data_IF_799823533426
#
_entry.id   IF_799823533426
#
_cell.length_a   1.000
_cell.length_b   1.000
_cell.length_c   1.000
_cell.angle_alpha   90.00
_cell.angle_beta   90.00
_cell.angle_gamma   90.00
#
_symmetry.space_group_name_H-M   'P 1'
#
loop_
_entity.id
_entity.type
_entity.pdbx_description
1 polymer ?
#
# COMPACT_ATOMS: atom_id res chain seq x y z
N UNK A 1 -6.43 -22.35 -8.78
CA UNK A 1 -6.08 -22.35 -7.22
C UNK A 1 -7.07 -22.77 -6.20
N UNK A 2 -6.55 -23.65 -5.44
CA UNK A 2 -7.38 -24.09 -4.32
C UNK A 2 -6.86 -23.18 -3.01
N UNK A 3 -7.56 -22.80 -1.97
CA UNK A 3 -7.69 -22.43 -0.92
C UNK A 3 -5.75 -22.74 -0.45
N UNK A 4 -6.01 -23.94 -0.01
CA UNK A 4 -4.51 -24.27 0.55
C UNK A 4 -3.12 -23.97 -0.44
N UNK A 5 -3.20 -23.98 -1.19
CA UNK A 5 -2.28 -23.68 -2.57
C UNK A 5 -1.90 -22.20 -2.40
N UNK A 6 -3.08 -21.57 -2.23
CA UNK A 6 -2.78 -19.81 -2.00
C UNK A 6 -2.19 -19.80 -0.50
N UNK A 7 -2.90 -20.17 0.49
CA UNK A 7 -1.80 -20.02 1.99
C UNK A 7 -0.11 -20.76 1.24
N UNK A 8 0.13 -21.82 0.58
CA UNK A 8 1.27 -22.48 0.78
C UNK A 8 2.28 -21.64 -0.01
N UNK A 9 1.87 -20.66 -0.80
CA UNK A 9 2.64 -20.21 -1.76
C UNK A 9 2.36 -18.46 -1.07
N UNK A 10 2.07 -18.17 -0.29
CA UNK A 10 2.29 -16.90 0.56
C UNK A 10 2.99 -17.26 1.62
N UNK A 11 3.19 -18.45 2.08
CA UNK A 11 3.82 -19.19 2.88
C UNK A 11 5.11 -19.33 2.45
N UNK A 12 5.47 -19.83 1.60
CA UNK A 12 6.85 -19.80 1.15
C UNK A 12 7.53 -18.58 0.59
N UNK A 13 6.56 -17.49 0.02
CA UNK A 13 7.44 -15.74 -0.17
C UNK A 13 7.70 -15.38 1.07
N UNK A 14 6.43 -15.20 2.13
CA UNK A 14 6.71 -14.26 2.76
C UNK A 14 7.78 -14.53 4.32
N UNK A 15 7.68 -16.21 4.35
CA UNK A 15 8.74 -16.77 5.17
C UNK A 15 10.57 -16.61 4.52
N UNK A 16 10.41 -16.62 3.21
CA UNK A 16 11.72 -16.39 2.64
C UNK A 16 11.91 -14.92 2.80
N UNK A 17 10.70 -13.89 2.32
CA UNK A 17 11.68 -12.76 2.91
C UNK A 17 12.14 -12.56 4.83
N UNK A 18 10.76 -13.17 5.67
CA UNK A 18 11.51 -13.11 6.42
C UNK A 18 12.89 -13.47 7.14
N UNK A 19 12.71 -14.50 6.21
CA UNK A 19 14.43 -15.36 6.49
C UNK A 19 15.13 -14.66 6.22
N UNK A 20 15.36 -13.60 4.78
CA UNK A 20 16.32 -12.41 4.50
C UNK A 20 16.77 -11.66 5.24
N UNK A 21 15.57 -11.12 5.42
CA UNK A 21 15.60 -9.70 6.44
C UNK A 21 16.14 -9.96 7.70
N UNK A 22 15.69 -11.30 8.48
CA UNK A 22 16.54 -11.82 9.70
C UNK A 22 17.96 -11.60 9.59
N UNK A 23 18.61 -12.56 8.22
CA UNK A 23 20.00 -12.61 7.98
C UNK A 23 20.46 -11.61 7.71
N UNK A 24 19.98 -9.65 6.89
CA UNK A 24 20.21 -9.19 6.57
C UNK A 24 20.37 -7.85 7.80
N UNK A 25 19.55 -8.20 8.78
CA UNK A 25 19.28 -7.12 9.45
C UNK A 25 18.73 -6.95 11.09
N UNK A 26 18.62 -8.51 11.83
CA UNK A 26 18.12 -8.71 13.22
C UNK A 26 18.94 -9.59 13.53
N UNK A 27 19.83 -10.16 12.64
CA UNK A 27 20.93 -11.35 13.29
C UNK A 27 22.06 -10.32 13.63
N UNK A 28 22.83 -8.69 13.12
CA UNK A 28 23.57 -8.35 13.14
C UNK A 28 23.16 -7.44 14.78
N UNK A 29 21.73 -7.51 15.16
CA UNK A 29 21.25 -6.48 15.91
C UNK A 29 20.71 -7.06 17.30
N UNK A 30 21.20 -8.80 17.39
CA UNK A 30 20.91 -9.64 18.38
C UNK A 30 19.48 -10.08 18.50
N UNK A 31 18.75 -9.50 17.44
CA UNK A 31 17.19 -9.20 17.18
C UNK A 31 16.78 -10.27 16.28
N UNK A 32 15.16 -9.94 16.53
CA UNK A 32 14.30 -11.58 15.79
C UNK A 32 13.39 -10.73 14.89
N UNK A 33 13.02 -10.78 14.10
CA UNK A 33 11.74 -10.61 12.82
C UNK A 33 10.64 -12.30 12.70
N UNK A 34 9.81 -12.36 13.36
CA UNK A 34 8.59 -13.49 13.40
C UNK A 34 7.48 -13.49 12.00
N UNK A 35 7.38 -14.17 11.64
CA UNK A 35 6.07 -13.88 10.59
C UNK A 35 5.00 -14.65 11.43
N UNK A 36 3.68 -14.38 11.58
CA UNK A 36 2.71 -15.03 12.46
C UNK A 36 1.75 -15.29 11.82
N UNK A 37 0.99 -16.47 11.63
CA UNK A 37 -0.11 -16.75 10.56
C UNK A 37 -1.56 -16.56 12.08
N UNK A 38 -2.88 -15.77 12.09
CA UNK A 38 -4.04 -15.39 12.24
C UNK A 38 -5.36 -16.22 11.99
N UNK A 39 -5.55 -16.84 12.66
CA UNK A 39 -6.64 -17.82 12.44
C UNK A 39 -7.88 -17.64 12.25
N UNK A 40 -7.98 -16.44 13.23
CA UNK A 40 -9.17 -15.71 13.06
C UNK A 40 -9.87 -15.69 11.87
N UNK A 41 -11.32 -15.25 11.40
CA UNK A 41 -11.72 -15.22 9.71
C UNK A 41 -11.83 -13.54 10.27
N UNK A 42 -10.84 -12.57 9.99
CA UNK A 42 -10.68 -11.43 9.72
C UNK A 42 -9.97 -10.86 8.88
N UNK A 43 -10.10 -9.82 8.28
CA UNK A 43 -9.64 -9.62 6.59
C UNK A 43 -8.31 -8.49 8.01
N UNK A 44 -7.17 -8.67 7.84
CA UNK A 44 -5.93 -8.00 8.94
C UNK A 44 -4.88 -8.44 8.69
N UNK A 45 -3.77 -7.67 8.55
CA UNK A 45 -2.16 -7.64 8.97
C UNK A 45 -2.13 -6.45 10.51
N UNK A 46 -0.95 -7.08 11.11
CA UNK A 46 -0.42 -6.75 12.54
C UNK A 46 1.12 -7.02 12.21
N UNK A 47 1.67 -5.54 12.72
CA UNK A 47 2.92 -4.78 13.00
C UNK A 47 2.56 -5.37 14.89
N UNK A 48 4.09 -6.18 15.55
CA UNK A 48 4.12 -6.21 16.88
C UNK A 48 5.78 -6.01 17.16
N UNK A 49 5.88 -5.13 17.96
CA UNK A 49 7.06 -4.78 18.49
C UNK A 49 6.99 -4.71 20.22
N UNK A 50 7.77 -5.78 20.70
CA UNK A 50 8.31 -4.79 21.74
C UNK A 50 9.29 -4.93 22.03
N UNK A 51 9.04 -3.34 22.18
CA UNK A 51 9.77 -2.17 22.35
C UNK A 51 10.49 -1.83 23.97
N UNK A 52 12.02 -2.51 23.79
CA UNK A 52 12.72 -1.91 25.15
C UNK A 52 13.67 -0.83 24.69
N UNK A 53 13.68 0.38 25.16
CA UNK A 53 14.83 1.43 24.90
C UNK A 53 16.20 0.93 25.06
N UNK A 54 16.91 0.33 23.70
CA UNK A 54 18.41 0.12 24.29
C UNK A 54 18.46 -1.27 23.82
N UNK A 55 17.45 -1.83 23.88
CA UNK A 55 17.27 -3.30 23.79
C UNK A 55 17.46 -3.43 22.53
N UNK A 56 17.33 -5.35 21.84
CA UNK A 56 17.41 -6.10 20.83
C UNK A 56 16.05 -5.72 20.17
N UNK A 57 15.60 -5.34 19.00
CA UNK A 57 14.51 -5.57 18.06
C UNK A 57 14.09 -7.30 18.34
N UNK A 58 12.57 -6.92 18.85
CA UNK A 58 11.95 -8.16 18.96
C UNK A 58 10.52 -7.80 18.74
N UNK A 59 10.55 -8.54 16.98
CA UNK A 59 9.65 -7.95 16.24
C UNK A 59 8.56 -9.35 15.73
N UNK A 60 7.56 -8.93 15.21
CA UNK A 60 6.60 -10.21 14.62
C UNK A 60 5.52 -9.26 13.71
N UNK A 61 5.78 -10.28 12.65
CA UNK A 61 4.17 -9.74 11.81
C UNK A 61 3.10 -10.33 11.46
N UNK A 62 2.09 -10.32 11.68
CA UNK A 62 0.57 -11.21 11.78
C UNK A 62 0.05 -11.03 10.48
N UNK A 63 -0.11 -12.42 9.51
CA UNK A 63 -1.19 -12.01 8.95
C UNK A 63 -2.22 -12.92 8.53
N UNK A 64 -3.51 -12.63 8.81
CA UNK A 64 -4.61 -13.56 8.40
C UNK A 64 -4.76 -14.69 7.40
N UNK A 65 -4.92 -15.86 7.84
CA UNK A 65 -5.77 -16.20 6.12
C UNK A 65 -6.98 -16.04 5.33
N UNK A 66 -7.88 -15.04 6.23
CA UNK A 66 -8.70 -14.50 5.79
C UNK A 66 -8.34 -13.39 4.41
N UNK A 67 -7.23 -12.75 5.30
CA UNK A 67 -6.55 -11.44 4.36
C UNK A 67 -6.52 -12.51 3.44
N UNK A 68 -5.23 -13.40 3.15
CA UNK A 68 -4.73 -14.45 2.21
C UNK A 68 -6.06 -14.79 1.01
N UNK A 69 -6.86 -15.50 1.12
CA UNK A 69 -7.74 -15.56 0.76
C UNK A 69 -8.82 -14.82 -0.19
N UNK A 70 -9.37 -13.77 0.62
CA UNK A 70 -10.03 -12.48 0.13
C UNK A 70 -9.25 -11.88 -0.88
N UNK A 71 -7.67 -11.56 -0.62
CA UNK A 71 -7.13 -10.90 -1.72
C UNK A 71 -7.21 -11.54 -2.69
N UNK A 72 -7.14 -13.28 -3.16
CA UNK A 72 -6.72 -13.91 -3.97
C UNK A 72 -8.43 -13.92 -4.71
N UNK A 73 -9.39 -13.79 -4.19
CA UNK A 73 -10.42 -13.93 -4.71
C UNK A 73 -10.82 -12.81 -5.24
N UNK A 74 -10.66 -11.44 -4.72
CA UNK A 74 -10.60 -10.35 -5.18
C UNK A 74 -10.37 -9.98 -6.50
N UNK A 75 -8.67 -10.27 -6.78
CA UNK A 75 -7.98 -10.61 -7.46
C UNK A 75 -8.88 -11.32 -8.69
N UNK A 76 -9.13 -12.59 -8.84
CA UNK A 76 -10.13 -13.82 -9.71
C UNK A 76 -10.77 -12.60 -9.66
N UNK A 77 -11.62 -12.33 -8.93
CA UNK A 77 -13.14 -11.63 -9.42
C UNK A 77 -12.90 -10.47 -10.24
N UNK A 78 -12.13 -9.81 -10.50
CA UNK A 78 -11.44 -8.63 -11.05
C UNK A 78 -11.04 -9.18 -12.27
N UNK A 79 -10.15 -10.37 -12.79
CA UNK A 79 -10.26 -10.90 -13.67
C UNK A 79 -11.51 -10.94 -14.67
N UNK A 80 -12.33 -11.57 -13.69
CA UNK A 80 -13.79 -11.81 -14.70
C UNK A 80 -14.17 -11.02 -15.15
N UNK A 81 -13.95 -9.95 -13.99
CA UNK A 81 -14.87 -8.21 -14.45
C UNK A 81 -13.83 -7.61 -15.90
N UNK A 82 -12.91 -7.77 -15.96
CA UNK A 82 -12.23 -7.57 -16.76
C UNK A 82 -12.51 -8.16 -18.29
N UNK A 83 -12.73 -9.36 -18.44
CA UNK A 83 -13.60 -10.51 -19.25
C UNK A 83 -14.63 -10.05 -20.00
N UNK A 84 -15.63 -10.07 -18.68
CA UNK A 84 -16.79 -10.03 -18.98
C UNK A 84 -17.03 -8.49 -20.28
N UNK A 85 -16.04 -7.97 -20.55
CA UNK A 85 -16.31 -6.42 -21.35
C UNK A 85 -17.35 -5.14 -20.74
N UNK A 86 -17.63 -5.38 -19.33
CA UNK A 86 -18.70 -4.59 -18.92
C UNK A 86 -18.47 -3.31 -19.22
N UNK A 87 -17.07 -3.10 -18.84
CA UNK A 87 -17.19 -1.40 -19.08
C UNK A 87 -16.43 -0.86 -20.45
N UNK A 88 -16.00 -1.83 -21.37
CA UNK A 88 -15.18 -1.49 -22.12
C UNK A 88 -15.35 -0.44 -23.19
N UNK A 89 -16.64 0.22 -23.28
CA UNK A 89 -16.94 1.47 -23.64
C UNK A 89 -16.39 2.95 -22.88
N UNK A 90 -16.27 2.90 -21.14
CA UNK A 90 -15.89 3.47 -20.48
C UNK A 90 -14.16 3.64 -20.71
N UNK A 91 -13.64 2.41 -21.01
CA UNK A 91 -11.97 2.11 -20.81
C UNK A 91 -11.74 2.71 -22.18
N UNK A 92 -12.27 2.09 -23.50
CA UNK A 92 -12.24 2.99 -25.02
C UNK A 92 -12.14 4.38 -24.72
N UNK A 93 -13.18 5.22 -24.31
CA UNK A 93 -13.33 6.66 -24.20
C UNK A 93 -11.89 6.80 -23.60
N UNK A 94 -11.62 6.39 -22.14
CA UNK A 94 -10.17 7.16 -21.20
C UNK A 94 -9.30 7.00 -21.54
N UNK A 95 -8.93 5.45 -22.29
CA UNK A 95 -7.63 5.29 -22.52
C UNK A 95 -7.41 4.89 -23.59
N UNK A 96 -8.17 4.56 -24.93
CA UNK A 96 -8.02 4.18 -26.18
C UNK A 96 -8.28 2.67 -26.44
N UNK A 97 -8.28 2.05 -27.57
CA UNK A 97 -8.64 0.48 -28.10
C UNK A 97 -8.20 -0.52 -27.37
N UNK A 98 -6.82 -0.39 -26.79
CA UNK A 98 -6.16 -0.63 -25.92
C UNK A 98 -6.64 -1.47 -24.95
N UNK A 99 -7.04 -2.68 -25.06
CA UNK A 99 -7.51 -3.39 -23.39
C UNK A 99 -6.07 -3.56 -21.98
N UNK A 100 -6.79 -3.22 -20.95
CA UNK A 100 -5.90 -3.45 -19.79
C UNK A 100 -5.45 -4.88 -19.65
N UNK A 101 -6.60 -5.82 -19.68
CA UNK A 101 -6.12 -7.23 -19.84
C UNK A 101 -4.89 -7.82 -20.79
N UNK A 102 -5.32 -6.97 -22.06
CA UNK A 102 -4.03 -7.36 -22.93
C UNK A 102 -2.89 -7.08 -21.89
N UNK A 103 -2.40 -6.01 -21.48
CA UNK A 103 -1.29 -5.71 -20.78
C UNK A 103 -0.72 -6.87 -19.25
N UNK A 104 -1.88 -6.69 -19.17
CA UNK A 104 -1.74 -7.92 -17.95
C UNK A 104 -1.34 -9.51 -18.58
N UNK A 105 -1.83 -9.68 -19.56
CA UNK A 105 -1.71 -11.00 -20.29
C UNK A 105 -0.46 -10.93 -21.49
N UNK A 106 0.19 -9.91 -21.41
CA UNK A 106 1.38 -10.11 -22.34
C UNK A 106 2.62 -11.07 -22.66
N UNK A 107 2.99 -11.38 -21.06
CA UNK A 107 3.40 -12.59 -21.34
C UNK A 107 3.14 -13.53 -20.48
N UNK A 108 2.33 -13.82 -19.76
CA UNK A 108 1.50 -14.56 -18.77
C UNK A 108 0.05 -15.19 -19.08
N UNK A 109 0.47 -15.86 -18.84
CA UNK A 109 -1.31 -17.07 -18.83
C UNK A 109 -2.31 -16.06 -17.62
N UNK A 110 -3.55 -15.97 -17.38
CA UNK A 110 -4.59 -15.79 -16.94
C UNK A 110 -4.32 -16.21 -15.28
N UNK A 111 -3.90 -17.36 -15.11
CA UNK A 111 -3.58 -18.03 -13.77
C UNK A 111 -2.18 -17.47 -13.20
N UNK A 112 -1.54 -17.67 -14.02
CA UNK A 112 0.34 -17.07 -13.74
C UNK A 112 0.13 -15.11 -13.55
N UNK A 113 -0.82 -14.50 -14.39
CA UNK A 113 -0.93 -13.15 -14.14
C UNK A 113 -2.24 -12.85 -12.26
N UNK A 114 -2.86 -13.74 -12.23
CA UNK A 114 -3.67 -13.70 -11.35
C UNK A 114 -2.55 -14.03 -10.17
N UNK A 115 -1.93 -15.10 -10.10
CA UNK A 115 -0.67 -15.78 -8.83
C UNK A 115 0.31 -14.15 -8.89
N UNK A 116 0.77 -13.84 -10.06
CA UNK A 116 1.38 -12.59 -9.78
C UNK A 116 0.86 -11.75 -9.43
N UNK A 117 -0.10 -11.04 -9.44
CA UNK A 117 -0.95 -9.77 -9.26
C UNK A 117 -1.02 -10.15 -7.74
N UNK A 118 -1.50 -11.47 -6.95
CA UNK A 118 -1.57 -11.75 -5.66
C UNK A 118 -0.57 -11.66 -4.67
N UNK A 119 0.66 -12.29 -5.89
CA UNK A 119 1.43 -12.12 -4.65
C UNK A 119 2.21 -10.66 -4.29
N UNK A 120 2.41 -9.69 -5.80
CA UNK A 120 2.54 -8.34 -5.38
C UNK A 120 1.76 -7.73 -4.26
N UNK A 121 0.34 -8.20 -4.08
CA UNK A 121 -0.50 -7.38 -3.45
C UNK A 121 0.01 -8.14 -1.83
N UNK A 122 0.18 -9.05 -1.65
CA UNK A 122 0.51 -9.63 0.02
C UNK A 122 2.05 -9.32 0.08
N UNK A 123 2.49 -9.14 -0.75
CA UNK A 123 4.28 -9.06 -0.33
C UNK A 123 4.26 -7.28 -0.26
N UNK A 124 3.08 -6.75 -0.99
CA UNK A 124 3.52 -5.13 -0.10
C UNK A 124 2.52 -5.11 0.98
N UNK A 125 1.82 -5.94 1.24
CA UNK A 125 1.11 -5.88 2.67
C UNK A 125 1.76 -6.75 3.83
N UNK A 126 2.93 -7.56 3.38
CA UNK A 126 3.79 -7.19 4.15
C UNK A 126 4.79 -6.66 4.51
N UNK A 127 5.33 -5.67 3.90
CA UNK A 127 6.25 -4.71 3.72
C UNK A 127 5.82 -3.52 4.23
N UNK A 128 4.11 -3.16 4.20
CA UNK A 128 3.66 -1.77 5.10
C UNK A 128 3.69 -2.21 6.39
N UNK A 129 3.50 -3.74 6.98
CA UNK A 129 3.67 -3.97 8.50
C UNK A 129 5.32 -4.00 8.46
N UNK A 130 5.88 -4.55 8.12
CA UNK A 130 7.79 -4.15 8.30
C UNK A 130 8.22 -2.58 8.38
N UNK A 131 6.99 -2.06 7.34
CA UNK A 131 7.46 -0.19 7.22
C UNK A 131 7.21 0.23 8.93
N UNK A 132 5.86 -0.32 9.25
CA UNK A 132 5.51 0.19 10.78
C UNK A 132 6.70 -0.51 11.75
N UNK A 133 7.57 -1.37 12.13
CA UNK A 133 8.36 -1.89 12.49
C UNK A 133 9.43 -1.24 12.35
N UNK A 134 10.20 -1.19 11.23
CA UNK A 134 11.70 -0.50 11.00
C UNK A 134 11.30 0.93 11.19
N UNK A 135 10.35 1.87 11.14
CA UNK A 135 10.27 3.44 11.50
C UNK A 135 9.29 3.47 13.33
N UNK A 136 9.29 2.15 13.72
CA UNK A 136 9.50 2.31 15.51
C UNK A 136 7.57 2.73 15.75
N UNK A 137 7.14 2.82 14.52
CA UNK A 137 5.83 3.60 14.54
C UNK A 137 5.03 3.56 16.05
N UNK A 138 5.02 2.32 16.28
CA UNK A 138 4.14 1.92 17.58
C UNK A 138 4.59 2.55 18.79
N UNK A 139 5.57 3.14 19.04
CA UNK A 139 6.51 3.92 19.84
C UNK A 139 6.11 5.40 19.83
N UNK A 140 5.76 5.92 17.87
CA UNK A 140 5.35 7.21 18.28
C UNK A 140 3.80 7.53 18.91
N UNK A 141 2.94 6.38 17.70
CA UNK A 141 1.64 6.47 18.42
C UNK A 141 1.52 6.68 19.67
N UNK A 142 2.09 6.19 20.35
CA UNK A 142 1.93 5.48 22.21
C UNK A 142 2.86 6.72 23.08
N UNK A 143 3.70 7.61 22.62
CA UNK A 143 4.55 8.44 23.43
C UNK A 143 5.60 8.18 24.45
N UNK A 144 6.58 6.80 24.09
CA UNK A 144 7.30 6.48 24.60
C UNK A 144 6.93 5.94 26.00
N UNK A 145 5.76 5.40 26.04
CA UNK A 145 5.37 4.75 27.64
C UNK A 145 6.38 2.67 27.20
N UNK A 146 7.00 3.04 28.68
CA UNK A 146 8.30 2.06 28.63
C UNK A 146 7.83 0.26 28.73
N UNK A 147 6.59 0.22 28.40
CA UNK A 147 6.01 -1.27 27.68
C UNK A 147 5.06 -1.01 26.51
N UNK A 148 5.81 -1.04 25.47
CA UNK A 148 4.81 -0.76 24.51
C UNK A 148 4.49 -2.29 23.49
N UNK A 149 3.68 -2.76 24.15
CA UNK A 149 3.27 -3.98 23.21
C UNK A 149 2.33 -3.28 21.74
N UNK A 150 2.81 -2.88 20.57
CA UNK A 150 2.04 -1.86 19.85
C UNK A 150 1.65 -3.04 18.91
N UNK A 151 0.57 -3.59 19.10
CA UNK A 151 -0.24 -3.98 17.99
C UNK A 151 -0.67 -2.91 17.16
N UNK A 152 -0.38 -3.06 15.77
CA UNK A 152 -0.77 -2.00 15.03
C UNK A 152 -1.71 -2.83 14.21
N UNK A 153 -3.09 -2.66 14.08
CA UNK A 153 -4.07 -3.21 13.83
C UNK A 153 -4.19 -2.46 12.45
N UNK A 154 -4.25 -3.02 11.15
CA UNK A 154 -4.49 -2.29 9.77
C UNK A 154 -6.34 -2.14 9.59
N UNK A 155 -7.09 -3.09 10.74
CA UNK A 155 -8.11 -3.43 10.55
C UNK A 155 -9.08 -3.41 11.72
N UNK A 156 -9.25 -2.75 12.83
CA UNK A 156 -10.35 -2.69 13.59
C UNK A 156 -11.75 -2.03 12.83
N UNK A 157 -12.17 -2.19 11.66
CA UNK A 157 -14.10 -1.57 11.68
C UNK A 157 -14.58 -2.12 12.19
N UNK A 158 -14.54 -2.57 13.57
CA UNK A 158 -15.73 -3.15 14.28
C UNK A 158 -15.24 -2.18 15.48
N UNK A 159 -14.28 -1.48 15.77
CA UNK A 159 -14.55 -1.41 17.22
C UNK A 159 -13.77 0.57 17.10
N UNK A 160 -13.70 0.72 16.08
CA UNK A 160 -13.16 2.37 15.53
C UNK A 160 -13.64 3.37 17.01
N UNK A 161 -12.96 3.23 18.10
CA UNK A 161 -13.41 4.85 18.66
C UNK A 161 -12.74 5.88 17.95
N UNK A 162 -13.56 6.94 17.99
CA UNK A 162 -13.78 7.96 17.00
C UNK A 162 -12.63 9.29 17.78
N UNK A 163 -11.30 8.77 16.66
CA UNK A 163 -10.09 9.42 16.87
C UNK A 163 -10.19 10.51 16.17
N UNK A 164 -10.02 11.46 16.40
CA UNK A 164 -9.56 12.96 16.32
C UNK A 164 -8.95 13.84 16.29
N UNK A 165 -8.46 14.87 15.83
CA UNK A 165 -7.28 15.88 16.35
C UNK A 165 -5.81 15.35 16.03
N UNK A 166 -4.85 15.66 16.75
CA UNK A 166 -4.11 15.54 16.79
C UNK A 166 -3.28 14.13 16.33
N UNK A 167 -4.03 13.12 17.26
CA UNK A 167 -3.55 12.05 17.08
C UNK A 167 -4.06 11.13 15.79
N UNK A 168 -5.34 11.46 15.37
CA UNK A 168 -5.35 10.80 13.95
C UNK A 168 -4.78 11.32 12.90
N UNK A 169 -3.97 12.30 13.20
CA UNK A 169 -2.88 13.38 12.27
C UNK A 169 -1.36 12.56 12.24
N UNK A 170 -1.31 12.02 13.99
CA UNK A 170 -0.08 10.64 13.56
C UNK A 170 -0.16 9.23 13.23
N UNK A 171 -1.54 8.75 13.52
CA UNK A 171 -2.02 7.87 12.80
C UNK A 171 -1.71 7.70 11.46
N UNK A 172 -2.49 8.68 10.78
CA UNK A 172 -2.91 8.71 9.53
C UNK A 172 -1.19 9.33 8.47
N UNK A 173 -0.18 10.24 8.95
CA UNK A 173 1.49 10.21 8.37
C UNK A 173 1.96 9.06 8.82
N UNK A 174 2.17 8.43 10.08
CA UNK A 174 2.79 7.15 9.99
C UNK A 174 2.10 5.19 9.34
N UNK A 175 0.65 5.78 8.68
CA UNK A 175 0.26 4.98 7.62
C UNK A 175 1.04 5.24 6.14
N UNK A 176 1.01 6.57 5.94
CA UNK A 176 1.41 6.91 4.58
C UNK A 176 2.70 6.81 4.35
N UNK A 177 3.83 6.74 5.83
CA UNK A 177 5.16 6.43 6.08
C UNK A 177 5.23 5.00 5.74
N UNK A 178 4.50 4.41 6.33
CA UNK A 178 4.19 2.22 6.06
C UNK A 178 4.18 2.41 4.39
N UNK A 179 3.02 2.85 4.06
CA UNK A 179 2.87 2.74 3.02
C UNK A 179 4.07 3.10 1.93
N UNK A 180 4.54 4.12 1.82
CA UNK A 180 6.08 4.63 1.47
C UNK A 180 6.93 3.59 1.03
N UNK A 181 7.21 2.95 2.72
CA UNK A 181 8.43 2.05 2.55
C UNK A 181 8.12 1.05 1.97
N UNK A 182 6.56 0.65 2.08
CA UNK A 182 6.57 -0.81 1.32
C UNK A 182 6.57 -0.35 -0.01
N UNK A 183 5.81 0.48 -0.45
CA UNK A 183 5.87 0.73 -2.54
C UNK A 183 7.50 1.13 -3.33
N UNK A 184 7.83 2.17 -2.30
CA UNK A 184 9.39 1.69 -2.43
C UNK A 184 10.22 0.55 -2.32
N UNK A 185 10.20 -0.10 -1.19
CA UNK A 185 10.56 -1.74 -1.21
C UNK A 185 10.27 -2.78 -2.50
N UNK A 186 9.12 -2.76 -2.94
CA UNK A 186 8.41 -3.45 -3.41
C UNK A 186 9.09 -3.34 -5.38
N UNK A 187 9.19 -1.98 -5.10
CA UNK A 187 9.88 -1.64 -6.97
C UNK A 187 11.54 -1.33 -6.60
N UNK A 188 12.11 -1.35 -5.24
CA UNK A 188 13.45 -1.54 -5.64
C UNK A 188 13.67 -2.89 -5.80
N UNK A 189 12.61 -4.13 -5.15
CA UNK A 189 13.08 -5.51 -5.33
C UNK A 189 12.64 -5.53 -6.83
N UNK A 190 11.44 -5.40 -7.65
CA UNK A 190 11.59 -5.42 -8.99
C UNK A 190 12.62 -4.92 -10.34
N UNK A 191 13.30 -4.23 -9.32
CA UNK A 191 14.31 -3.72 -10.18
C UNK A 191 15.36 -4.36 -10.38
N UNK A 192 15.86 -5.07 -8.72
CA UNK A 192 17.01 -5.89 -8.27
C UNK A 192 16.36 -7.37 -9.05
N UNK A 193 15.58 -8.01 -9.54
CA UNK A 193 14.93 -9.12 -9.59
C UNK A 193 14.62 -9.29 -11.48
N UNK A 194 14.16 -8.62 -11.97
CA UNK A 194 14.06 -8.16 -13.91
C UNK A 194 15.02 -7.13 -14.25
N UNK A 195 15.96 -7.86 -15.09
CA UNK A 195 17.06 -7.88 -15.74
C UNK A 195 16.22 -7.07 -17.33
N UNK A 196 14.75 -7.38 -17.60
CA UNK A 196 14.43 -6.90 -18.97
C UNK A 196 13.04 -5.60 -18.59
N UNK A 197 13.28 -4.52 -19.34
CA UNK A 197 12.45 -3.24 -19.47
C UNK A 197 10.86 -4.04 -19.40
N UNK A 198 10.55 -5.17 -20.15
CA UNK A 198 9.29 -5.39 -20.39
C UNK A 198 8.81 -6.17 -18.89
N UNK A 199 9.63 -7.23 -18.53
CA UNK A 199 9.61 -8.00 -17.51
C UNK A 199 8.98 -7.22 -16.08
N UNK A 200 10.12 -5.83 -16.38
CA UNK A 200 9.98 -4.88 -15.18
C UNK A 200 8.69 -3.95 -15.14
N UNK A 201 8.10 -3.83 -16.04
CA UNK A 201 6.74 -2.97 -16.72
C UNK A 201 6.13 -3.57 -16.20
N UNK A 202 5.80 -5.16 -16.87
CA UNK A 202 4.86 -6.30 -16.63
C UNK A 202 4.69 -6.24 -14.66
N UNK A 203 6.04 -7.04 -14.56
CA UNK A 203 5.64 -7.03 -12.88
C UNK A 203 5.24 -5.59 -11.74
N UNK A 204 5.75 -4.04 -12.76
CA UNK A 204 5.27 -2.87 -12.06
C UNK A 204 3.27 -2.80 -11.79
N UNK A 205 3.05 -2.98 -13.34
CA UNK A 205 1.26 -3.25 -13.70
C UNK A 205 0.68 -4.22 -12.62
N UNK A 206 0.97 -5.36 -12.29
CA UNK A 206 1.07 -6.44 -11.25
C UNK A 206 0.65 -5.46 -10.02
N UNK A 207 1.67 -4.91 -9.57
CA UNK A 207 2.19 -4.65 -7.91
C UNK A 207 1.17 -3.32 -8.24
N UNK A 208 1.10 -2.33 -9.12
CA UNK A 208 0.04 -1.14 -8.91
C UNK A 208 -1.47 -1.58 -8.94
N UNK A 209 -1.75 -2.99 -9.65
CA UNK A 209 -3.24 -2.91 -9.80
C UNK A 209 -3.61 -3.79 -8.56
N UNK A 210 -2.40 -4.79 -7.79
CA UNK A 210 -2.45 -5.13 -6.63
C UNK A 210 -2.87 -4.11 -5.35
N UNK A 211 -1.99 -3.56 -5.61
CA UNK A 211 -2.27 -2.00 -4.48
C UNK A 211 -3.25 -1.50 -4.67
N UNK A 212 -4.22 -1.16 -5.55
CA UNK A 212 -5.06 -0.79 -5.80
C UNK A 212 -6.44 -1.67 -4.71
N UNK A 213 -6.18 -3.42 -5.52
CA UNK A 213 -7.06 -4.23 -4.88
C UNK A 213 -7.36 -4.06 -3.51
N UNK A 214 -5.87 -4.30 -2.66
CA UNK A 214 -5.56 -4.11 -1.28
C UNK A 214 -6.56 -2.63 -0.68
N UNK A 215 -5.94 -1.89 -1.39
CA UNK A 215 -6.62 -0.27 -0.71
C UNK A 215 -7.81 -0.60 -0.41
N UNK A 216 -8.97 -0.78 -1.51
CA UNK A 216 -9.85 -0.72 -1.95
C UNK A 216 -10.31 -1.57 -1.24
N UNK A 217 -10.24 -2.83 -0.88
CA UNK A 217 -10.61 -3.87 0.17
C UNK A 217 -10.67 -3.60 1.81
N UNK A 218 -9.38 -2.74 2.07
CA UNK A 218 -9.27 -1.81 3.16
C UNK A 218 -10.35 -0.98 3.06
N UNK A 219 -10.94 -0.10 2.31
CA UNK A 219 -11.67 0.71 2.15
C UNK A 219 -13.37 -0.22 2.64
N UNK A 220 -13.53 -1.06 2.31
CA UNK A 220 -14.76 -1.71 2.07
C UNK A 220 -15.55 -1.75 1.03
N UNK A 221 -17.14 -0.61 1.85
CA UNK A 221 -18.09 -0.31 0.88
C UNK A 221 -18.23 1.15 1.00
N UNK A 222 -17.45 1.50 1.88
CA UNK A 222 -17.38 2.97 2.35
C UNK A 222 -17.51 3.97 0.74
N UNK A 223 -17.80 5.05 0.46
CA UNK A 223 -17.73 6.64 -0.50
C UNK A 223 -16.24 6.80 0.22
N UNK A 224 -15.77 7.21 -0.86
CA UNK A 224 -14.93 8.29 -0.59
C UNK A 224 -15.59 9.84 -0.17
N UNK A 225 -15.43 10.16 0.51
CA UNK A 225 -15.46 11.70 1.27
C UNK A 225 -13.92 12.04 1.51
N UNK A 226 -14.12 13.55 0.20
CA UNK A 226 -12.95 14.37 0.60
C UNK A 226 -13.14 14.72 2.18
N UNK A 227 -11.61 14.81 2.40
CA UNK A 227 -11.22 14.83 3.90
C UNK A 227 -10.52 16.41 4.08
N UNK A 228 -10.36 17.17 5.01
CA UNK A 228 -9.32 18.12 5.20
C UNK A 228 -8.49 18.03 6.37
N UNK A 229 -9.55 17.61 7.41
CA UNK A 229 -8.59 16.83 8.55
C UNK A 229 -8.78 15.45 9.03
N UNK A 230 -7.29 15.11 9.14
CA UNK A 230 -7.53 13.46 9.90
C UNK A 230 -8.48 13.55 10.64
N UNK A 231 -8.70 12.26 10.42
CA UNK A 231 -10.08 11.56 11.68
C UNK A 231 -10.17 10.40 10.86
N UNK A 232 -10.13 9.61 12.55
CA UNK A 232 -10.06 8.13 12.43
C UNK A 232 -8.56 7.48 12.84
N UNK A 233 -8.60 6.33 12.19
CA UNK A 233 -6.69 6.00 12.43
C UNK A 233 -6.05 5.74 11.20
N UNK A 234 -6.86 5.75 9.99
CA UNK A 234 -6.00 5.40 8.28
C UNK A 234 -7.17 6.50 7.76
N UNK A 235 -5.65 6.93 6.58
CA UNK A 235 -6.09 7.76 5.43
C UNK A 235 -6.97 7.38 4.34
N UNK A 236 -7.85 7.77 3.75
CA UNK A 236 -8.69 7.41 2.80
C UNK A 236 -8.03 6.50 1.70
N UNK A 237 -8.78 5.29 0.83
CA UNK A 237 -7.71 4.84 0.33
C UNK A 237 -7.24 5.47 -0.98
N UNK A 238 -7.77 6.23 -1.74
CA UNK A 238 -7.73 7.35 -2.43
C UNK A 238 -6.71 8.05 -2.27
N UNK A 239 -6.44 8.77 -1.38
CA UNK A 239 -4.96 9.23 -1.25
C UNK A 239 -3.94 8.79 -0.89
N UNK A 240 -4.39 7.21 -0.46
CA UNK A 240 -2.91 6.53 0.01
C UNK A 240 -2.66 5.89 -1.44
N UNK A 241 -3.47 6.20 -2.31
CA UNK A 241 -3.24 5.54 -3.94
C UNK A 241 -2.74 6.76 -4.58
N UNK A 242 -2.96 7.78 -4.29
CA UNK A 242 -2.72 9.15 -5.28
C UNK A 242 -0.86 9.55 -4.62
N UNK A 243 -0.89 8.84 -3.63
CA UNK A 243 0.68 9.27 -2.78
C UNK A 243 1.23 8.01 -3.47
N UNK A 244 1.09 6.89 -3.14
CA UNK A 244 1.72 6.04 -3.55
C UNK A 244 2.17 5.12 -5.79
N UNK A 245 1.33 5.66 -5.92
CA UNK A 245 1.44 5.49 -7.56
C UNK A 245 2.63 6.29 -8.44
N UNK A 246 2.99 7.89 -7.61
CA UNK A 246 4.16 8.94 -8.17
C UNK A 246 5.09 8.27 -7.54
N UNK A 247 5.42 7.05 -6.64
CA UNK A 247 6.72 6.53 -5.57
C UNK A 247 7.40 5.71 -6.84
N UNK A 248 6.47 5.01 -7.40
CA UNK A 248 6.55 3.90 -8.36
C UNK A 248 7.45 4.51 -9.67
N UNK A 249 6.96 5.21 -10.34
CA UNK A 249 6.66 5.92 -11.69
C UNK A 249 8.09 6.79 -11.23
N UNK A 250 8.53 7.46 -10.25
CA UNK A 250 9.59 8.55 -9.59
C UNK A 250 10.67 7.79 -10.01
N UNK A 251 10.58 6.03 -9.39
CA UNK A 251 11.75 5.22 -8.85
C UNK A 251 11.98 4.97 -10.30
N UNK A 252 10.96 4.55 -11.25
CA UNK A 252 11.36 4.19 -12.94
C UNK A 252 11.72 4.63 -13.75
N UNK A 253 11.20 5.55 -13.79
CA UNK A 253 11.79 6.75 -14.79
C UNK A 253 12.17 8.46 -14.64
N UNK A 254 12.88 8.76 -15.88
CA UNK A 254 13.72 10.21 -15.65
C UNK A 254 12.09 10.93 -15.67
N UNK A 255 12.16 12.24 -14.94
CA UNK A 255 11.11 13.17 -14.99
C UNK A 255 11.26 13.84 -16.81
N UNK A 256 9.65 14.16 -16.85
CA UNK A 256 9.90 14.46 -18.33
C UNK A 256 9.45 13.70 -19.58
N UNK A 257 10.38 12.39 -18.94
CA UNK A 257 10.67 11.17 -20.19
C UNK A 257 9.17 10.45 -20.96
N UNK A 258 9.15 10.15 -21.88
CA UNK A 258 8.29 9.45 -22.83
C UNK A 258 8.04 8.02 -21.73
N UNK A 259 9.15 7.69 -21.28
CA UNK A 259 8.52 6.22 -20.41
C UNK A 259 8.16 6.66 -18.71
N UNK A 260 8.50 7.87 -18.70
CA UNK A 260 7.81 8.44 -17.38
C UNK A 260 6.04 8.77 -17.83
N UNK A 261 5.89 9.24 -19.08
CA UNK A 261 4.36 9.41 -19.66
C UNK A 261 3.52 7.85 -19.55
N UNK A 262 4.35 6.90 -20.08
CA UNK A 262 3.82 5.54 -20.34
C UNK A 262 3.38 4.99 -18.85
N UNK A 263 4.24 5.37 -17.80
CA UNK A 263 3.72 4.45 -16.40
C UNK A 263 2.99 5.27 -16.00
N UNK A 264 2.91 7.33 -16.05
CA UNK A 264 1.78 7.60 -15.43
C UNK A 264 0.57 7.38 -16.24
N UNK A 265 0.11 6.73 -17.60
CA UNK A 265 -1.13 5.90 -17.78
C UNK A 265 -1.04 4.58 -17.78
N UNK A 266 -0.31 3.69 -17.75
CA UNK A 266 -0.68 2.73 -16.95
C UNK A 266 -0.67 2.72 -15.37
N UNK A 267 -0.25 3.05 -14.67
CA UNK A 267 -0.75 3.59 -13.33
C UNK A 267 -2.32 3.89 -13.39
N UNK A 268 -2.64 5.02 -13.80
CA UNK A 268 -4.03 5.44 -13.72
C UNK A 268 -4.95 4.92 -14.55
N UNK A 269 -4.55 4.00 -15.12
CA UNK A 269 -5.49 2.73 -15.82
C UNK A 269 -5.53 1.75 -14.98
N UNK A 270 -4.67 1.27 -14.34
CA UNK A 270 -4.14 -0.10 -13.21
C UNK A 270 -5.64 0.09 -11.93
N UNK A 271 -5.37 1.60 -11.74
CA UNK A 271 -6.10 1.55 -10.33
C UNK A 271 -7.59 2.42 -10.58
N UNK A 272 -7.69 3.00 -11.90
CA UNK A 272 -8.90 3.29 -12.29
C UNK A 272 -9.90 2.08 -12.51
N UNK A 273 -9.58 0.95 -13.10
CA UNK A 273 -10.29 0.00 -13.76
C UNK A 273 -10.44 -1.19 -12.24
N UNK A 274 -9.27 -0.83 -11.44
CA UNK A 274 -9.87 -2.04 -10.59
C UNK A 274 -10.67 -1.05 -9.17
N UNK A 275 -10.71 0.36 -9.48
CA UNK A 275 -11.89 1.21 -8.48
C UNK A 275 -13.26 1.52 -9.17
N UNK A 276 -13.36 0.78 -10.99
CA UNK A 276 -14.85 0.66 -11.13
C UNK A 276 -15.37 -0.98 -10.60
N UNK A 277 -13.85 -1.65 -11.24
CA UNK A 277 -14.33 -3.12 -10.80
C UNK A 277 -15.07 -2.88 -9.56
N UNK A 278 -14.23 -2.70 -8.35
CA UNK A 278 -14.75 -2.17 -7.04
C UNK A 278 -16.41 -1.71 -6.66
N UNK A 279 -16.75 -0.54 -7.43
CA UNK A 279 -17.95 -0.07 -7.74
C UNK A 279 -18.79 -0.92 -7.94
N UNK A 280 -18.22 -1.69 -9.12
CA UNK A 280 -19.61 -2.69 -9.73
C UNK A 280 -19.77 -3.86 -8.91
N UNK A 281 -18.83 -4.18 -7.98
CA UNK A 281 -18.81 -5.73 -7.71
C UNK A 281 -19.35 -5.51 -5.75
N UNK A 282 -19.19 -4.63 -5.17
CA UNK A 282 -18.88 -4.37 -3.75
C UNK A 282 -20.19 -3.30 -3.24
N UNK A 283 -20.23 -2.09 -4.15
CA UNK A 283 -21.35 -1.43 -4.12
C UNK A 283 -22.57 -1.36 -4.47
N UNK A 284 -23.75 -0.77 -3.14
CA UNK A 284 -25.06 -0.89 -4.90
C UNK A 284 -24.81 0.97 -4.92
N UNK A 285 -23.89 1.48 -5.50
CA UNK A 285 -24.32 2.59 -5.90
C UNK A 285 -24.91 3.16 -7.23
N UNK A 286 -26.18 4.20 -7.39
CA UNK A 286 -26.81 3.81 -8.30
C UNK A 286 -26.31 4.84 -9.56
N UNK A 287 -24.86 5.09 -9.15
CA UNK A 287 -23.91 5.68 -10.14
C UNK A 287 -22.31 5.63 -9.73
N UNK A 288 -21.28 6.43 -10.36
CA UNK A 288 -20.53 6.13 -9.99
C UNK A 288 -19.95 7.92 -9.54
N UNK A 289 -19.81 7.74 -8.05
CA UNK A 289 -19.46 8.58 -7.33
C UNK A 289 -18.82 9.86 -7.48
N UNK A 290 -19.22 10.66 -7.14
CA UNK A 290 -17.90 11.89 -7.50
C UNK A 290 -16.92 11.93 -6.66
N UNK A 291 -15.25 12.14 -7.60
CA UNK A 291 -13.94 11.45 -7.07
C UNK A 291 -12.95 10.66 -6.79
N UNK A 292 -14.45 9.57 -7.02
CA UNK A 292 -13.86 7.94 -7.06
C UNK A 292 -12.71 7.46 -7.95
N UNK A 293 -12.29 8.46 -8.59
CA UNK A 293 -10.72 8.32 -9.72
C UNK A 293 -9.88 8.93 -9.38
N UNK A 294 -8.48 8.72 -9.50
CA UNK A 294 -7.54 9.12 -9.69
C UNK A 294 -7.90 10.38 -9.94
N UNK A 295 -7.38 11.24 -9.61
CA UNK A 295 -7.38 12.65 -10.45
C UNK A 295 -5.86 13.53 -10.32
N UNK A 296 -5.48 13.42 -8.94
CA UNK A 296 -3.89 13.65 -8.43
C UNK A 296 -4.45 14.63 -7.02
N UNK A 297 -3.91 14.45 -5.97
CA UNK A 297 -4.08 14.63 -4.66
C UNK A 297 -4.80 16.45 -4.88
N UNK A 298 -3.68 17.00 -5.51
CA UNK A 298 -3.52 18.63 -6.07
C UNK A 298 -5.02 19.06 -7.29
N UNK A 299 -5.73 18.10 -7.41
CA UNK A 299 -7.02 18.80 -8.04
C UNK A 299 -8.11 18.82 -6.70
N UNK A 300 -7.56 18.80 -5.48
CA UNK A 300 -8.62 18.89 -4.40
C UNK A 300 -8.63 19.45 -3.02
N UNK A 301 -9.37 20.55 -3.22
CA UNK A 301 -8.84 21.73 -2.02
C UNK A 301 -8.76 20.88 -0.81
N UNK A 302 -9.90 19.87 -0.37
CA UNK A 302 -9.81 19.22 0.53
C UNK A 302 -8.59 18.35 0.99
N UNK A 303 -7.72 17.79 -0.10
CA UNK A 303 -7.02 16.66 0.14
C UNK A 303 -5.59 17.86 0.04
N UNK A 304 -5.63 19.06 -0.54
CA UNK A 304 -4.63 19.77 -0.26
C UNK A 304 -4.51 20.30 1.33
N UNK A 305 -5.50 20.63 1.79
CA UNK A 305 -5.60 20.61 3.20
C UNK A 305 -5.20 19.84 3.79
N UNK A 306 -5.63 18.43 3.57
CA UNK A 306 -5.30 17.60 4.60
C UNK A 306 -3.80 17.06 4.07
N UNK A 307 -3.32 17.57 2.96
CA UNK A 307 -1.41 17.02 3.27
C UNK A 307 -0.96 18.35 4.26
N UNK A 308 -1.19 19.45 3.95
CA UNK A 308 -0.66 20.57 4.68
C UNK A 308 -0.60 20.01 6.24
N UNK A 309 -1.46 19.01 6.65
CA UNK A 309 -1.20 18.45 8.13
C UNK A 309 -0.70 17.33 8.22
N UNK A 310 -0.53 16.60 7.03
CA UNK A 310 0.28 15.07 7.08
C UNK A 310 1.64 16.09 7.31
N UNK A 311 2.00 16.84 6.15
CA UNK A 311 3.44 17.20 5.78
C UNK A 311 3.85 18.00 6.88
N UNK A 312 3.03 18.55 7.95
CA UNK A 312 3.22 19.28 9.12
C UNK A 312 3.55 18.42 10.13
N UNK A 313 3.33 17.22 10.14
CA UNK A 313 3.29 16.42 11.71
C UNK A 313 4.62 15.20 11.14
N UNK A 314 4.66 15.09 9.97
CA UNK A 314 6.06 14.18 9.83
C UNK A 314 7.03 14.99 9.70
N UNK A 315 7.20 16.44 9.50
CA UNK A 315 8.34 16.97 9.80
C UNK A 315 8.59 16.85 11.26
N UNK A 316 7.41 17.02 12.19
CA UNK A 316 7.53 16.92 13.82
C UNK A 316 8.04 15.63 14.25
N UNK A 317 7.96 14.87 13.72
CA UNK A 317 7.50 13.43 14.39
C UNK A 317 9.01 12.72 13.57
N UNK A 318 9.50 13.48 12.25
CA UNK A 318 10.48 12.64 11.86
C UNK A 318 11.76 12.25 12.01
N UNK A 319 12.14 13.40 12.82
CA UNK A 319 13.60 13.79 14.19
C UNK A 319 13.65 12.51 15.13
N UNK A 320 12.69 12.25 15.72
CA UNK A 320 12.34 11.15 17.05
C UNK A 320 12.17 9.76 16.27
N UNK A 321 11.44 9.63 14.72
CA UNK A 321 11.62 8.58 13.87
C UNK A 321 12.86 7.86 13.96
N UNK A 322 13.84 8.93 13.22
CA UNK A 322 15.41 8.60 12.71
C UNK A 322 16.05 8.63 13.73
N UNK A 323 16.07 8.43 15.15
CA UNK A 323 16.61 8.52 16.58
C UNK A 323 16.39 7.06 17.15
N UNK A 324 15.29 6.56 16.55
CA UNK A 324 14.87 4.88 17.08
C UNK A 324 14.83 4.09 15.85
N UNK A 325 14.85 4.21 14.44
CA UNK A 325 15.22 3.65 13.55
C UNK A 325 16.98 3.12 13.46
N UNK A 326 16.86 1.93 14.00
CA UNK A 326 17.68 1.05 13.88
C UNK A 326 18.81 0.14 13.00
N UNK A 327 16.94 -0.11 11.64
CA UNK A 327 17.51 -0.72 10.14
C UNK A 327 16.91 0.31 9.09
N UNK A 328 17.43 0.03 7.91
CA UNK A 328 16.78 0.27 6.66
C UNK A 328 17.53 1.36 6.25
N UNK A 329 17.30 1.99 4.27
CA UNK A 329 17.52 2.89 4.16
C UNK A 329 17.05 4.24 3.68
N UNK A 330 17.63 4.77 3.54
CA UNK A 330 16.76 6.48 3.86
C UNK A 330 16.15 6.54 2.72
N UNK A 331 16.05 5.71 1.51
CA UNK A 331 15.44 5.74 0.39
C UNK A 331 14.00 5.24 0.71
N UNK A 332 13.62 4.62 1.65
CA UNK A 332 12.89 3.66 2.34
C UNK A 332 11.47 4.96 3.32
N UNK A 333 12.72 5.62 3.66
CA UNK A 333 11.55 7.21 4.38
C UNK A 333 10.68 7.98 3.32
N UNK A 334 9.57 8.10 3.86
CA UNK A 334 8.75 9.06 3.44
C UNK A 334 9.23 10.30 3.48
N UNK A 335 9.06 11.14 1.87
CA UNK A 335 9.63 12.30 1.87
C UNK A 335 9.25 13.11 1.17
N UNK A 336 9.01 14.65 1.11
CA UNK A 336 7.87 15.51 0.49
C UNK A 336 9.28 16.48 0.06
N UNK A 337 8.84 16.56 -1.55
CA UNK A 337 9.66 17.49 -2.12
C UNK A 337 9.85 19.12 -1.95
N UNK A 338 10.66 20.22 -1.94
CA UNK A 338 10.43 21.62 -1.91
C UNK A 338 9.34 22.05 -2.77
N UNK A 339 9.33 21.88 -4.16
CA UNK A 339 7.89 21.86 -5.01
C UNK A 339 6.67 21.46 -4.20
N UNK A 340 6.74 20.29 -3.88
CA UNK A 340 6.00 19.93 -3.73
C UNK A 340 4.98 21.02 -2.47
N UNK A 341 6.01 20.87 -1.25
CA UNK A 341 5.47 21.92 -0.22
C UNK A 341 5.27 23.36 -0.63
N UNK A 342 5.67 23.53 -1.50
CA UNK A 342 5.52 25.83 -2.10
C UNK A 342 4.37 25.50 -2.74
N UNK A 343 4.32 24.39 -3.25
CA UNK A 343 2.83 23.87 -4.28
C UNK A 343 1.45 24.38 -3.15
N UNK A 344 1.79 23.29 -1.64
CA UNK A 344 0.74 23.15 -0.62
C UNK A 344 0.69 24.92 -0.13
N UNK A 345 1.77 25.32 -0.11
CA UNK A 345 1.59 26.85 0.26
C UNK A 345 0.78 27.78 -0.16
N UNK A 346 1.19 28.08 -1.36
CA UNK A 346 0.10 28.88 -2.15
C UNK A 346 -1.22 28.35 -3.12
N UNK A 347 -1.81 26.90 -2.54
CA UNK A 347 -3.11 26.87 -2.69
C UNK A 347 -3.79 26.52 -1.61
#
# INVERSE_FOLDING_TARGET
MTQQEVFDLAYKALSGITDDWNATYYEDLSGELKLQWIEEPIFQAQAYSEYAPGGTPSHAIGISYNLLWQLYLDIKHYFEYLESGKDDKAFKYWWGEEKHIDALLTLTTREQAIQNMYMAAVTWVYFHELGHLSQEHGVIRNGNSSRCNSTLVECDIQNSKEMNGETSIVWHVTEIAADYFATSTCVAELIRHFNTKNDLLLATNYLMTGLAVVLHRFNGQNLFEEQSIPSGTHPKPFVRLELMIPVIFEMLSDPDSDDRKKLVIASGRAANTVSLYWIRAHTNFGGIPDNYFIQGMLSRPGVITYMKHIVRKWDEIMPQIMSLKRFGESWQELKFSQKFRETLKNS
#
